data_IF_082774998392
#
_entry.id   IF_082774998392
#
_cell.length_a   1.000
_cell.length_b   1.000
_cell.length_c   1.000
_cell.angle_alpha   90.00
_cell.angle_beta   90.00
_cell.angle_gamma   90.00
#
_symmetry.space_group_name_H-M   'P 1'
#
loop_
_entity.id
_entity.type
_entity.pdbx_description
1 polymer ?
#
# COMPACT_ATOMS: atom_id res chain seq x y z
N UNK A 1 -11.99 16.11 -4.10
CA UNK A 1 -12.63 14.62 -3.28
C UNK A 1 -11.16 15.03 -2.33
N UNK A 2 -11.18 14.29 -1.24
CA UNK A 2 -10.02 14.26 -0.36
C UNK A 2 -8.80 12.94 -0.87
N UNK A 3 -7.90 12.92 -0.40
CA UNK A 3 -7.24 11.17 -1.04
C UNK A 3 -7.95 10.57 -0.13
N UNK A 4 -6.97 9.14 -0.95
CA UNK A 4 -7.48 7.95 -0.20
C UNK A 4 -6.25 7.68 0.72
N UNK A 5 -5.95 7.39 1.74
CA UNK A 5 -4.95 6.93 2.95
C UNK A 5 -4.12 5.46 2.74
N UNK A 6 -3.44 4.99 2.29
CA UNK A 6 -2.89 3.57 2.27
C UNK A 6 -1.36 3.71 3.12
N UNK A 7 -1.17 2.95 3.80
CA UNK A 7 0.37 2.14 4.45
C UNK A 7 1.17 2.23 3.33
N UNK A 8 2.47 2.59 3.48
CA UNK A 8 3.70 2.53 2.87
C UNK A 8 4.62 2.29 3.45
N UNK A 9 5.50 0.97 2.77
CA UNK A 9 6.58 0.56 4.13
C UNK A 9 6.34 -1.15 4.50
N UNK A 10 7.33 -1.07 5.17
CA UNK A 10 7.48 -2.48 6.01
C UNK A 10 7.34 -2.43 7.31
N UNK A 11 6.47 -2.67 8.35
CA UNK A 11 6.92 -3.30 9.83
C UNK A 11 7.69 -3.79 10.10
N UNK A 12 8.79 -3.68 10.60
CA UNK A 12 9.87 -4.92 11.13
C UNK A 12 9.73 -5.17 12.13
N UNK A 13 8.62 -4.56 13.56
CA UNK A 13 8.45 -5.13 14.88
C UNK A 13 9.18 -4.27 15.90
N UNK A 14 9.03 -4.59 16.69
CA UNK A 14 9.36 -3.38 18.47
C UNK A 14 10.80 -3.37 18.47
N UNK A 15 11.99 -2.52 18.43
CA UNK A 15 12.79 -2.48 18.99
C UNK A 15 12.98 -2.67 20.43
N UNK A 16 13.77 -3.48 21.17
CA UNK A 16 14.15 -3.36 22.67
C UNK A 16 15.93 -2.92 22.27
N UNK A 17 16.20 -2.18 23.42
CA UNK A 17 17.17 -1.81 23.67
C UNK A 17 17.23 -2.58 24.23
N UNK A 18 19.09 -3.67 24.23
CA UNK A 18 19.95 -4.25 25.17
C UNK A 18 20.42 -3.96 26.25
N UNK A 19 20.74 -2.39 26.46
CA UNK A 19 20.72 -2.00 27.92
C UNK A 19 20.29 -1.20 28.83
N UNK A 20 18.77 -1.36 28.52
CA UNK A 20 17.61 -1.46 29.33
C UNK A 20 17.33 -2.71 29.84
N UNK A 21 16.70 -2.55 31.31
CA UNK A 21 16.24 -3.32 32.07
C UNK A 21 14.72 -4.16 31.95
N UNK A 22 13.49 -2.87 30.94
CA UNK A 22 12.58 -3.24 31.02
C UNK A 22 11.95 -4.07 29.79
N UNK A 23 10.82 -4.24 29.77
CA UNK A 23 10.44 -4.95 29.06
C UNK A 23 9.33 -4.55 27.59
N UNK A 24 9.45 -3.08 27.86
CA UNK A 24 8.80 -2.08 27.09
C UNK A 24 9.94 -1.68 25.64
N UNK A 25 9.34 -1.79 24.61
CA UNK A 25 9.82 -1.43 23.68
C UNK A 25 10.70 0.14 23.32
N UNK A 26 12.04 0.54 22.90
CA UNK A 26 12.51 1.59 22.91
C UNK A 26 11.73 2.16 21.95
N UNK A 27 11.41 1.77 20.73
CA UNK A 27 10.64 2.31 19.38
C UNK A 27 10.47 1.28 18.65
N UNK A 28 9.66 1.49 18.29
CA UNK A 28 9.15 0.14 16.86
C UNK A 28 9.65 0.93 15.03
N UNK A 29 9.66 0.03 14.33
CA UNK A 29 10.47 0.35 13.36
C UNK A 29 9.25 0.05 11.72
N UNK A 30 9.56 0.89 11.01
CA UNK A 30 8.79 0.82 9.36
C UNK A 30 9.78 1.05 8.34
N UNK A 31 10.37 -0.13 7.70
CA UNK A 31 11.24 0.39 6.48
C UNK A 31 10.19 0.85 5.69
N UNK A 32 10.85 1.97 4.72
CA UNK A 32 10.33 2.46 3.69
C UNK A 32 11.48 3.36 2.71
N UNK A 33 11.19 2.70 1.36
CA UNK A 33 12.44 2.78 0.95
C UNK A 33 13.72 3.01 1.29
N UNK A 34 14.97 3.65 1.24
CA UNK A 34 16.17 3.54 1.43
C UNK A 34 16.33 3.89 3.10
N UNK A 35 15.18 4.36 3.73
CA UNK A 35 15.21 4.73 5.35
C UNK A 35 14.43 3.73 6.23
N UNK A 36 14.89 3.45 7.37
CA UNK A 36 13.88 2.26 8.25
C UNK A 36 14.00 4.05 9.26
N UNK A 37 12.53 3.90 9.69
CA UNK A 37 12.39 5.16 10.69
C UNK A 37 11.82 4.46 12.37
N UNK A 38 11.74 5.28 13.42
CA UNK A 38 11.75 4.81 14.47
C UNK A 38 10.44 5.25 14.81
N UNK A 39 9.46 4.70 15.26
CA UNK A 39 8.24 5.52 15.56
C UNK A 39 7.37 5.03 17.36
N UNK A 40 6.17 5.70 17.58
CA UNK A 40 6.32 5.62 18.37
C UNK A 40 4.71 4.50 18.72
N UNK A 41 4.52 3.56 19.93
CA UNK A 41 3.05 2.69 19.66
C UNK A 41 1.86 3.00 19.17
N UNK A 42 1.42 4.74 19.69
CA UNK A 42 0.74 5.28 18.97
C UNK A 42 1.01 5.51 17.58
N UNK A 43 2.20 5.64 16.93
CA UNK A 43 2.20 5.99 15.09
C UNK A 43 1.47 4.31 14.60
N UNK A 44 2.51 3.40 15.43
CA UNK A 44 2.30 1.98 14.85
C UNK A 44 0.98 1.42 14.67
N UNK A 45 0.31 1.48 15.72
CA UNK A 45 -1.17 1.87 15.58
C UNK A 45 -2.01 2.03 14.57
N UNK A 46 -1.92 3.37 14.47
CA UNK A 46 -2.37 4.06 13.60
C UNK A 46 -1.77 3.75 12.20
N UNK A 47 -0.67 3.31 11.39
CA UNK A 47 -0.29 2.72 10.38
C UNK A 47 -0.92 1.21 10.20
N UNK A 48 -0.67 0.52 11.33
CA UNK A 48 -1.40 -0.86 11.42
C UNK A 48 -2.84 -0.71 10.83
N UNK A 49 -3.45 0.25 11.46
CA UNK A 49 -5.03 0.68 11.33
C UNK A 49 -5.34 0.75 9.89
N UNK A 50 -4.37 1.78 9.20
CA UNK A 50 -4.21 1.79 8.01
C UNK A 50 -4.42 0.87 6.66
N UNK A 51 -4.31 -0.49 7.29
CA UNK A 51 -4.46 -1.87 6.58
C UNK A 51 -5.89 -2.56 6.77
N UNK A 52 -6.54 -1.96 7.61
CA UNK A 52 -7.97 -2.79 8.00
C UNK A 52 -8.56 -1.63 7.03
N UNK A 53 -10.09 -2.70 6.97
CA UNK A 53 -11.07 -1.88 5.67
C UNK A 53 -10.65 -2.34 4.48
N UNK A 54 -10.28 -3.63 3.64
CA UNK A 54 -10.42 -3.31 2.66
C UNK A 54 -11.34 -3.90 1.75
N UNK A 55 -12.34 -3.31 2.17
CA UNK A 55 -13.73 -2.82 1.70
C UNK A 55 -13.93 -1.53 1.21
N UNK A 56 -13.33 -0.68 1.92
CA UNK A 56 -13.27 0.81 2.13
C UNK A 56 -12.27 1.20 0.93
N UNK A 57 -10.98 0.12 0.93
CA UNK A 57 -9.91 0.29 -0.08
C UNK A 57 -10.29 0.19 -1.36
N UNK A 58 -11.10 -1.21 -1.58
CA UNK A 58 -11.69 -1.50 -2.89
C UNK A 58 -12.56 -0.42 -3.57
N UNK A 59 -12.94 0.24 -2.92
CA UNK A 59 -14.47 1.24 -3.19
C UNK A 59 -13.38 2.84 -2.89
N UNK A 60 -12.42 2.85 -2.63
CA UNK A 60 -11.61 4.19 -2.87
C UNK A 60 -12.60 5.15 -1.97
N UNK A 61 -13.01 4.86 -1.10
CA UNK A 61 -13.09 5.34 0.00
C UNK A 61 -12.55 5.81 1.58
N UNK A 62 -11.73 5.01 1.49
CA UNK A 62 -10.79 5.47 3.11
C UNK A 62 -10.09 6.50 2.90
N UNK A 63 -10.65 7.39 3.52
CA UNK A 63 -9.89 9.17 3.38
C UNK A 63 -9.28 9.24 4.76
N UNK A 64 -8.72 9.72 5.54
CA UNK A 64 -8.11 10.57 6.76
C UNK A 64 -8.86 10.55 7.53
N UNK A 65 -10.40 10.71 7.56
CA UNK A 65 -11.55 11.03 8.32
C UNK A 65 -11.64 9.44 8.74
N UNK A 66 -11.76 8.51 8.29
CA UNK A 66 -12.44 7.22 7.82
C UNK A 66 -11.03 6.57 8.65
N UNK A 67 -9.89 6.97 8.72
CA UNK A 67 -8.52 6.18 9.07
C UNK A 67 -8.66 6.60 10.96
N UNK A 68 -9.24 8.17 11.26
CA UNK A 68 -9.04 8.42 12.17
C UNK A 68 -10.25 7.77 13.25
N UNK A 69 -11.62 7.69 12.51
CA UNK A 69 -12.49 7.00 12.99
C UNK A 69 -12.20 5.58 13.15
N UNK A 70 -11.70 5.04 12.53
CA UNK A 70 -11.34 3.09 12.88
C UNK A 70 -10.40 3.21 13.73
N UNK A 71 -9.29 4.06 13.61
CA UNK A 71 -8.54 4.26 15.16
C UNK A 71 -9.15 4.55 16.60
N UNK A 72 -9.97 5.44 16.32
CA UNK A 72 -11.05 5.70 17.64
C UNK A 72 -11.43 4.70 18.41
N UNK A 73 -12.14 3.60 17.33
CA UNK A 73 -12.99 2.48 17.27
C UNK A 73 -11.92 1.36 17.68
N UNK A 74 -11.13 1.05 17.32
CA UNK A 74 -10.16 0.09 17.20
C UNK A 74 -9.04 -0.27 18.00
N UNK A 75 -8.48 1.03 18.75
CA UNK A 75 -7.26 1.34 19.52
C UNK A 75 -7.04 2.04 20.54
N UNK A 76 -6.21 2.22 21.67
CA UNK A 76 -6.35 3.16 22.71
C UNK A 76 -5.94 4.24 22.55
N UNK A 77 -5.71 4.91 21.19
CA UNK A 77 -5.39 6.10 21.01
C UNK A 77 -6.32 7.07 20.82
N UNK A 78 -6.37 8.18 21.82
CA UNK A 78 -7.73 8.50 21.86
C UNK A 78 -7.28 10.39 21.17
N UNK A 79 -5.90 10.45 20.38
CA UNK A 79 -6.30 11.39 18.95
C UNK A 79 -5.61 10.88 18.16
N UNK A 80 -5.95 10.28 17.17
CA UNK A 80 -5.32 10.00 16.02
C UNK A 80 -4.80 11.19 15.13
N UNK A 81 -5.07 12.28 15.39
CA UNK A 81 -4.46 13.09 13.87
C UNK A 81 -3.55 13.54 14.00
N UNK A 82 -3.16 14.32 15.05
CA UNK A 82 -1.72 14.29 15.32
C UNK A 82 -0.95 13.17 14.93
N UNK A 83 -1.04 12.37 14.92
CA UNK A 83 -0.24 10.57 14.39
C UNK A 83 -0.13 10.55 13.04
N UNK A 84 -1.52 10.96 12.37
CA UNK A 84 -1.62 10.51 11.25
C UNK A 84 -1.19 11.91 10.45
N UNK A 85 -0.84 13.10 11.15
CA UNK A 85 -0.36 14.28 10.42
C UNK A 85 1.73 13.91 9.98
N UNK A 86 1.89 13.57 11.45
CA UNK A 86 3.34 12.84 11.28
C UNK A 86 3.82 11.74 10.52
N UNK A 87 2.61 10.78 10.79
CA UNK A 87 3.03 9.42 8.97
C UNK A 87 3.15 9.97 8.04
N UNK A 88 2.03 10.50 7.46
CA UNK A 88 2.03 11.75 6.35
C UNK A 88 3.14 12.22 6.22
N UNK A 89 3.63 12.94 6.91
CA UNK A 89 5.79 13.80 6.87
C UNK A 89 6.28 12.93 6.88
N UNK A 90 6.06 12.04 7.30
CA UNK A 90 7.59 10.70 7.51
C UNK A 90 7.37 9.63 6.29
N UNK A 91 6.19 10.12 5.38
CA UNK A 91 6.19 9.07 4.24
C UNK A 91 5.77 7.72 4.41
N UNK A 92 5.43 7.34 5.39
CA UNK A 92 5.05 5.93 5.92
C UNK A 92 3.55 5.63 5.85
N UNK A 93 2.79 7.06 5.89
CA UNK A 93 1.48 7.21 5.41
C UNK A 93 1.26 7.88 4.26
N UNK A 94 0.33 7.49 2.76
CA UNK A 94 0.32 8.54 2.09
C UNK A 94 -0.95 9.05 1.61
N UNK A 95 -1.13 10.01 1.22
CA UNK A 95 -2.90 10.27 0.62
C UNK A 95 -2.79 10.53 -0.99
N UNK A 96 -3.35 10.04 -1.26
CA UNK A 96 -3.04 10.10 -3.21
C UNK A 96 -4.76 9.95 -3.64
N UNK A 97 -4.84 10.95 -4.59
CA UNK A 97 -5.97 11.15 -5.39
C UNK A 97 -6.00 9.62 -6.93
N UNK A 98 -6.56 8.90 -6.33
CA UNK A 98 -6.69 8.23 -7.48
C UNK A 98 -7.66 7.79 -8.52
N UNK A 99 -8.42 9.18 -8.52
CA UNK A 99 -9.69 9.19 -9.88
C UNK A 99 -8.82 10.70 -10.48
N UNK A 100 -7.62 11.46 -10.43
CA UNK A 100 -6.82 12.28 -11.39
C UNK A 100 -5.57 11.38 -11.81
N UNK A 101 -5.76 11.26 -13.01
CA UNK A 101 -4.78 10.94 -14.15
C UNK A 101 -3.24 11.62 -13.77
N UNK A 102 -2.98 12.62 -13.56
CA UNK A 102 -1.73 13.61 -13.36
C UNK A 102 -1.63 12.80 -12.01
N UNK A 103 -2.37 12.81 -11.21
CA UNK A 103 -1.86 12.21 -9.44
C UNK A 103 -1.67 11.05 -10.00
N UNK A 104 -2.20 10.22 -10.34
CA UNK A 104 -2.12 8.78 -10.93
C UNK A 104 -0.66 8.55 -10.99
N UNK A 105 -0.36 9.47 -12.28
CA UNK A 105 1.01 9.11 -12.78
C UNK A 105 2.36 9.49 -11.94
N UNK A 106 2.17 10.53 -11.64
CA UNK A 106 3.30 11.36 -9.97
C UNK A 106 2.90 10.14 -8.84
N UNK A 107 2.09 9.73 -8.65
CA UNK A 107 2.73 8.62 -7.39
C UNK A 107 2.99 7.18 -8.27
N UNK A 108 2.61 6.85 -9.32
CA UNK A 108 3.19 5.77 -9.67
C UNK A 108 4.51 6.22 -10.07
N UNK A 109 5.17 7.13 -10.38
CA UNK A 109 6.59 7.65 -10.17
C UNK A 109 7.50 7.70 -9.12
N UNK A 110 7.08 7.86 -8.02
CA UNK A 110 7.27 8.02 -7.03
C UNK A 110 7.32 7.05 -5.77
N UNK A 111 6.51 5.90 -6.30
CA UNK A 111 6.65 4.79 -5.41
C UNK A 111 7.32 3.65 -6.34
N UNK A 112 7.46 2.47 -6.02
CA UNK A 112 7.49 1.18 -6.56
C UNK A 112 6.87 -0.06 -5.60
N UNK A 113 6.53 -0.95 -6.09
CA UNK A 113 5.04 -1.81 -5.71
C UNK A 113 6.23 -3.34 -5.92
N UNK A 114 6.52 -3.89 -4.63
CA UNK A 114 6.93 -4.83 -4.12
C UNK A 114 5.71 -6.05 -3.96
N UNK A 115 5.29 -7.24 -4.92
CA UNK A 115 4.34 -8.35 -4.78
C UNK A 115 4.79 -8.88 -3.34
N UNK A 116 3.63 -9.46 -2.90
CA UNK A 116 3.94 -10.24 -1.43
C UNK A 116 3.30 -11.38 -1.44
N UNK A 117 1.92 -11.65 -2.33
CA UNK A 117 1.15 -12.49 -2.64
C UNK A 117 1.40 -13.45 -4.12
N UNK A 118 0.99 -14.47 -4.05
CA UNK A 118 0.94 -15.46 -5.16
C UNK A 118 -0.12 -14.99 -6.12
N UNK A 119 0.35 -15.91 -7.79
CA UNK A 119 -0.74 -15.49 -8.58
C UNK A 119 -1.22 -16.64 -8.93
N UNK A 120 -2.70 -16.70 -8.83
CA UNK A 120 -3.15 -18.11 -9.22
C UNK A 120 -3.62 -18.09 -10.38
N UNK A 121 -3.16 -17.40 -11.21
CA UNK A 121 -4.07 -16.66 -12.51
C UNK A 121 -5.06 -16.70 -12.90
N UNK A 122 -5.99 -17.33 -13.86
CA UNK A 122 -7.18 -16.83 -14.47
C UNK A 122 -8.37 -18.25 -14.03
N UNK A 123 -9.92 -18.03 -13.64
CA UNK A 123 -10.58 -19.22 -14.01
C UNK A 123 -11.31 -18.85 -15.16
N UNK A 124 -11.49 -20.19 -15.38
CA UNK A 124 -12.48 -20.44 -16.77
C UNK A 124 -13.86 -19.59 -17.26
N UNK A 125 -14.17 -19.16 -16.61
CA UNK A 125 -15.57 -18.37 -15.72
C UNK A 125 -15.89 -16.78 -16.04
N UNK A 126 -14.52 -16.31 -15.41
CA UNK A 126 -13.78 -14.92 -15.82
C UNK A 126 -12.19 -14.86 -16.17
N UNK A 127 -12.02 -15.13 -17.61
CA UNK A 127 -10.59 -15.41 -18.05
C UNK A 127 -9.78 -14.12 -17.74
N UNK A 128 -10.50 -12.67 -18.04
CA UNK A 128 -10.17 -11.23 -18.10
C UNK A 128 -9.36 -11.08 -16.39
N UNK A 129 -10.32 -11.71 -15.33
CA UNK A 129 -9.17 -11.65 -13.97
C UNK A 129 -8.65 -12.49 -14.02
N UNK A 130 -7.36 -11.90 -13.11
CA UNK A 130 -6.60 -13.24 -12.53
C UNK A 130 -6.38 -13.23 -11.01
N UNK A 131 -6.37 -14.43 -10.05
CA UNK A 131 -6.80 -14.41 -8.96
C UNK A 131 -4.85 -14.06 -7.89
N UNK A 132 -4.94 -13.21 -7.21
CA UNK A 132 -3.37 -12.88 -6.12
C UNK A 132 -4.32 -13.95 -4.96
N UNK A 133 -3.26 -14.92 -4.16
CA UNK A 133 -3.62 -15.92 -3.08
C UNK A 133 -3.06 -15.70 -2.39
N UNK A 134 -2.62 -15.92 -0.87
CA UNK A 134 -1.69 -16.26 -0.01
C UNK A 134 -2.03 -17.76 0.67
N UNK A 135 -1.27 -18.43 0.81
CA UNK A 135 -1.35 -19.34 1.72
C UNK A 135 -2.73 -20.58 1.15
N UNK A 136 -2.74 -20.54 0.10
CA UNK A 136 -4.16 -20.80 -0.47
C UNK A 136 -5.34 -20.17 -0.20
N UNK A 137 -5.68 -19.20 -0.01
CA UNK A 137 -6.57 -18.61 0.38
C UNK A 137 -6.62 -17.66 -1.20
N UNK A 138 -7.74 -16.91 -1.67
CA UNK A 138 -7.78 -16.14 -2.68
C UNK A 138 -8.20 -14.62 -1.62
N UNK A 139 -7.58 -13.68 -1.98
CA UNK A 139 -7.76 -12.22 -1.25
C UNK A 139 -8.21 -11.37 -1.94
N UNK A 140 -7.63 -11.66 -3.65
CA UNK A 140 -9.09 -10.42 -4.48
C UNK A 140 -8.36 -10.96 -6.31
N UNK A 141 -8.69 -10.35 -6.96
CA UNK A 141 -8.95 -10.15 -8.36
C UNK A 141 -8.56 -9.13 -8.96
N UNK A 142 -7.56 -9.44 -9.77
CA UNK A 142 -6.70 -8.04 -10.54
C UNK A 142 -7.28 -8.72 -12.59
N UNK A 143 -7.57 -7.21 -12.90
CA UNK A 143 -7.45 -6.99 -14.33
C UNK A 143 -5.68 -7.47 -14.55
N UNK A 144 -5.88 -8.55 -15.97
CA UNK A 144 -4.45 -8.25 -16.53
C UNK A 144 -3.82 -7.51 -16.66
N UNK A 145 -3.61 -6.27 -17.02
CA UNK A 145 -2.83 -4.92 -16.68
C UNK A 145 -2.67 -4.84 -15.60
N UNK A 146 -3.14 -4.74 -14.53
CA UNK A 146 -3.23 -4.30 -13.15
C UNK A 146 -2.17 -5.39 -12.47
N UNK A 147 -2.52 -7.24 -12.88
CA UNK A 147 -1.51 -8.13 -12.35
C UNK A 147 -0.14 -8.31 -13.13
N UNK A 148 -0.10 -7.54 -14.18
CA UNK A 148 0.83 -7.37 -15.17
C UNK A 148 1.99 -6.94 -14.49
N UNK A 149 1.69 -5.37 -14.54
CA UNK A 149 2.22 -4.39 -13.49
C UNK A 149 2.23 -4.77 -12.27
N UNK A 150 1.91 -5.38 -11.18
CA UNK A 150 2.13 -6.01 -10.08
C UNK A 150 3.03 -7.11 -10.25
N UNK A 151 2.95 -7.89 -10.58
CA UNK A 151 4.10 -9.10 -10.88
C UNK A 151 5.41 -8.66 -11.46
N UNK A 152 5.34 -7.69 -11.93
CA UNK A 152 7.00 -7.44 -12.67
C UNK A 152 7.44 -6.02 -12.27
N UNK A 153 6.56 -4.91 -11.60
CA UNK A 153 7.38 -3.55 -11.88
C UNK A 153 8.17 -3.60 -10.85
N UNK A 154 8.49 -4.53 -9.58
CA UNK A 154 9.63 -4.61 -8.74
C UNK A 154 10.84 -4.74 -9.19
N UNK A 155 11.35 -5.10 -10.49
CA UNK A 155 12.13 -5.32 -11.59
C UNK A 155 12.53 -4.17 -11.56
N UNK A 156 12.20 -3.06 -11.85
CA UNK A 156 12.20 -1.26 -12.15
C UNK A 156 11.94 -0.60 -11.65
N UNK A 157 12.57 1.10 -11.50
CA UNK A 157 13.00 1.56 -10.67
C UNK A 157 12.12 2.04 -9.92
N UNK A 158 10.34 2.43 -10.81
CA UNK A 158 9.07 2.79 -10.16
C UNK A 158 8.24 1.95 -10.85
N UNK A 159 7.16 1.87 -10.05
CA UNK A 159 5.42 1.43 -10.84
C UNK A 159 5.62 2.30 -12.26
N UNK A 160 6.14 2.93 -12.41
CA UNK A 160 5.45 4.17 -13.74
C UNK A 160 6.77 3.24 -14.64
N UNK A 161 8.04 2.78 -14.09
CA UNK A 161 8.79 2.52 -15.31
C UNK A 161 8.55 0.95 -15.69
N UNK A 162 7.82 0.09 -14.65
CA UNK A 162 7.23 -0.86 -14.67
C UNK A 162 5.60 -0.58 -16.04
N UNK A 163 4.74 0.36 -15.48
CA UNK A 163 3.91 0.41 -16.61
C UNK A 163 4.77 1.07 -18.36
N UNK A 164 5.68 1.47 -18.21
CA UNK A 164 6.43 1.89 -19.54
C UNK A 164 7.11 0.71 -20.21
N UNK A 165 7.38 -0.44 -19.13
CA UNK A 165 7.91 -1.70 -19.44
C UNK A 165 6.85 -2.15 -20.67
N UNK A 166 5.37 -2.59 -19.34
CA UNK A 166 4.41 -3.71 -19.80
C UNK A 166 3.72 -2.89 -21.22
N UNK A 167 3.93 -1.39 -21.69
CA UNK A 167 3.10 -0.89 -22.59
C UNK A 167 4.11 -1.02 -24.08
N UNK A 168 5.51 -1.44 -23.79
CA UNK A 168 6.11 -1.21 -24.99
C UNK A 168 5.86 -2.57 -26.01
N UNK A 169 5.36 -3.90 -25.71
CA UNK A 169 4.92 -4.42 -26.91
C UNK A 169 3.26 -4.33 -27.45
N UNK A 170 2.47 -3.57 -26.29
CA UNK A 170 1.46 -3.45 -27.15
C UNK A 170 0.64 -1.94 -27.58
N UNK A 171 -0.99 -1.77 -27.86
CA UNK A 171 -1.47 -0.90 -28.46
C UNK A 171 -1.85 0.29 -26.99
N UNK A 172 -1.78 0.25 -25.92
CA UNK A 172 -1.99 0.37 -24.96
C UNK A 172 -0.79 1.55 -24.30
N UNK A 173 -1.16 2.65 -23.85
CA UNK A 173 0.03 3.56 -23.33
C UNK A 173 0.61 3.39 -21.75
N UNK A 174 1.02 3.88 -21.48
CA UNK A 174 1.72 3.46 -20.13
C UNK A 174 0.69 4.14 -18.65
N UNK A 175 0.10 5.08 -19.08
CA UNK A 175 -1.31 5.75 -18.76
C UNK A 175 -2.08 4.65 -18.38
N UNK A 176 -2.85 3.75 -18.95
CA UNK A 176 -3.30 2.74 -19.65
C UNK A 176 -3.25 1.72 -18.28
N UNK A 177 -2.07 1.21 -18.48
CA UNK A 177 -1.87 0.12 -17.01
C UNK A 177 -1.31 0.78 -15.55
N UNK A 178 -0.77 2.17 -15.75
CA UNK A 178 -0.93 2.97 -14.56
C UNK A 178 -2.23 2.92 -13.52
N UNK A 179 -3.19 3.85 -14.27
CA UNK A 179 -4.83 3.40 -14.01
C UNK A 179 -5.20 2.55 -13.97
N UNK A 180 -5.10 1.09 -14.62
CA UNK A 180 -5.44 -0.39 -14.26
C UNK A 180 -4.54 -0.20 -12.53
N UNK A 181 -3.33 -0.17 -12.32
CA UNK A 181 -2.43 -0.69 -11.06
C UNK A 181 -3.43 0.52 -9.74
N UNK A 182 -3.12 1.49 -10.24
CA UNK A 182 -4.08 2.47 -9.54
C UNK A 182 -5.83 1.98 -8.61
N UNK A 183 -6.24 1.29 -9.86
CA UNK A 183 -7.60 1.45 -8.88
C UNK A 183 -7.50 0.31 -7.90
N UNK A 184 -6.22 -0.59 -8.25
CA UNK A 184 -6.67 -1.59 -6.96
C UNK A 184 -5.07 -1.19 -5.69
N UNK A 185 -4.38 -0.50 -6.05
CA UNK A 185 -3.04 -0.13 -4.69
C UNK A 185 -3.62 0.07 -3.56
N UNK A 186 -4.64 0.61 -3.06
CA UNK A 186 -5.15 0.68 -1.57
C UNK A 186 -5.40 -0.67 -1.40
N UNK A 187 -6.29 -1.54 -2.06
CA UNK A 187 -6.87 -2.95 -1.80
C UNK A 187 -5.91 -3.74 -1.39
N UNK A 188 -4.34 -3.77 -2.88
CA UNK A 188 -3.45 -4.25 -2.11
C UNK A 188 -2.69 -4.63 -1.40
N UNK A 189 -2.63 -3.32 -0.59
CA UNK A 189 -1.61 -2.70 0.63
C UNK A 189 -2.40 -3.24 1.81
N UNK A 190 -3.65 -3.08 1.89
CA UNK A 190 -4.53 -3.35 2.60
C UNK A 190 -4.82 -5.20 2.79
N UNK A 191 -4.64 -5.73 2.29
CA UNK A 191 -4.78 -7.52 2.23
C UNK A 191 -3.23 -7.98 2.16
N UNK A 192 -2.33 -6.92 2.54
CA UNK A 192 -0.71 -7.26 2.39
C UNK A 192 0.17 -7.76 1.11
N UNK A 193 -1.03 -7.78 -0.35
CA UNK A 193 -0.49 -8.49 -1.48
C UNK A 193 0.44 -8.07 -2.28
N UNK A 194 0.45 -6.70 -1.69
CA UNK A 194 2.07 -5.83 -2.17
C UNK A 194 2.67 -5.19 -1.30
N UNK A 195 3.62 -4.22 -0.90
CA UNK A 195 4.30 -3.41 -0.44
C UNK A 195 4.95 -2.09 -1.45
N UNK A 196 4.19 -0.90 -1.14
CA UNK A 196 4.62 0.32 -1.66
C UNK A 196 5.55 0.56 -1.14
N UNK A 197 6.76 1.33 -1.52
CA UNK A 197 7.41 2.17 -0.80
C UNK A 197 8.44 3.28 -2.11
N UNK A 198 8.56 4.56 -1.23
CA UNK A 198 9.22 5.30 -2.10
C UNK A 198 10.21 4.87 -3.11
N UNK A 199 10.84 5.41 -4.12
CA UNK A 199 11.78 5.16 -4.46
C UNK A 199 13.15 6.77 -4.84
#
# INVERSE_FOLDING_TARGET
MGGIIMAVGKYLGPYYDWRREDSEPAYFEIHAGPKVGEFTEAQVLVWNTAHLEPSLHAAHAFDRAALEDLVRRCTPVADPAPEVDVLLREGVLVEADFADDAAVERFCRSYRLVPTADAYGNLPERREMCLLSRDGEVLMELSFPARTVWAFSYLDGSIWDGCVTCASDGADGPGYFAREIASYLPQIVAWGAGIVEPV
#
